data_IF_057927442088
#
_entry.id   IF_057927442088
#
_cell.length_a   1.000
_cell.length_b   1.000
_cell.length_c   1.000
_cell.angle_alpha   90.00
_cell.angle_beta   90.00
_cell.angle_gamma   90.00
#
_symmetry.space_group_name_H-M   'P 1'
#
loop_
_entity.id
_entity.type
_entity.pdbx_description
1 polymer ?
#
# COMPACT_ATOMS: atom_id res chain seq x y z
N UNK A 1 -22.88 -10.15 2.73
CA UNK A 1 -21.39 -10.45 2.34
C UNK A 1 -20.05 -9.10 3.16
N UNK A 2 -19.32 -10.22 3.38
CA UNK A 2 -18.90 -9.94 4.13
C UNK A 2 -17.35 -9.10 3.56
N UNK A 3 -16.99 -8.26 4.84
CA UNK A 3 -16.34 -7.29 4.74
C UNK A 3 -14.75 -7.96 4.10
N UNK A 4 -14.33 -7.33 3.64
CA UNK A 4 -12.50 -8.31 3.29
C UNK A 4 -11.78 -7.73 4.26
N UNK A 5 -11.62 -7.08 4.79
CA UNK A 5 -10.58 -7.44 6.39
C UNK A 5 -11.28 -8.12 6.55
N UNK A 6 -12.19 -8.31 7.56
CA UNK A 6 -12.36 -9.11 8.25
C UNK A 6 -12.32 -10.90 8.00
N UNK A 7 -12.58 -11.30 6.71
CA UNK A 7 -12.16 -12.22 6.10
C UNK A 7 -10.60 -12.60 5.52
N UNK A 8 -9.68 -11.56 5.87
CA UNK A 8 -8.83 -11.30 5.25
C UNK A 8 -7.70 -12.08 6.45
N UNK A 9 -7.33 -13.22 5.32
CA UNK A 9 -5.77 -14.06 6.85
C UNK A 9 -5.13 -13.16 6.69
N UNK A 10 -4.86 -12.98 8.05
CA UNK A 10 -3.58 -12.04 8.03
C UNK A 10 -2.14 -12.39 8.16
N UNK A 11 -1.39 -11.69 7.21
CA UNK A 11 0.02 -11.96 7.92
C UNK A 11 0.84 -12.06 8.60
N UNK A 12 2.08 -12.05 8.79
CA UNK A 12 2.79 -11.72 10.09
C UNK A 12 2.91 -10.00 10.23
N UNK A 13 3.32 -9.63 8.77
CA UNK A 13 3.36 -8.08 8.68
C UNK A 13 2.38 -7.88 7.81
N UNK A 14 1.70 -6.50 8.29
CA UNK A 14 1.16 -6.07 7.12
C UNK A 14 1.35 -4.77 7.29
N UNK A 15 1.35 -3.85 6.15
CA UNK A 15 1.32 -2.47 5.45
C UNK A 15 0.06 -1.75 5.33
N UNK A 16 -0.54 -1.13 6.08
CA UNK A 16 -1.76 -0.28 5.58
C UNK A 16 -1.43 1.26 5.09
N UNK A 17 -1.69 1.22 4.10
CA UNK A 17 -1.17 2.72 3.25
C UNK A 17 -2.71 3.36 2.72
N UNK A 18 -2.91 4.59 2.50
CA UNK A 18 -3.77 5.59 1.35
C UNK A 18 -3.00 5.72 0.73
N UNK A 19 -3.36 4.72 -0.26
CA UNK A 19 -2.58 4.86 -1.77
C UNK A 19 -2.68 5.90 -2.72
N UNK A 20 -4.02 6.88 -2.20
CA UNK A 20 -4.13 7.94 -2.94
C UNK A 20 -2.93 9.34 -2.68
N UNK A 21 -2.69 9.07 -1.26
CA UNK A 21 -1.73 10.12 -0.54
C UNK A 21 -0.33 9.67 -0.95
N UNK A 22 0.04 8.11 -1.27
CA UNK A 22 1.01 7.82 -2.02
C UNK A 22 1.26 8.05 -3.27
N UNK A 23 0.31 7.78 -4.24
CA UNK A 23 0.10 8.37 -5.68
C UNK A 23 0.58 9.88 -5.60
N UNK A 24 0.08 11.10 -5.04
CA UNK A 24 0.14 11.81 -4.93
C UNK A 24 1.67 12.52 -4.71
N UNK A 25 2.23 11.56 -3.68
CA UNK A 25 3.16 12.33 -3.24
C UNK A 25 4.46 11.51 -4.09
N UNK A 26 4.36 10.50 -4.76
CA UNK A 26 4.85 9.91 -5.92
C UNK A 26 4.93 10.92 -7.06
N UNK A 27 3.78 11.45 -7.52
CA UNK A 27 3.57 12.34 -8.72
C UNK A 27 4.93 14.03 -8.25
N UNK A 28 4.76 14.29 -6.80
CA UNK A 28 5.51 15.31 -6.40
C UNK A 28 6.99 15.27 -6.88
N UNK A 29 7.22 13.52 -6.49
CA UNK A 29 8.45 13.42 -6.27
C UNK A 29 9.04 13.30 -8.05
N UNK A 30 8.16 12.94 -8.66
CA UNK A 30 8.56 12.53 -9.99
C UNK A 30 8.74 13.96 -10.78
N UNK A 31 7.49 14.74 -10.53
CA UNK A 31 7.96 16.21 -11.21
C UNK A 31 8.95 17.01 -10.66
N UNK A 32 9.13 17.17 -9.72
CA UNK A 32 10.72 17.68 -9.14
C UNK A 32 12.12 16.70 -9.47
N UNK A 33 11.91 15.59 -9.61
CA UNK A 33 13.25 14.99 -10.47
C UNK A 33 13.37 15.24 -11.96
N UNK A 34 12.51 15.11 -12.37
CA UNK A 34 12.20 15.54 -14.06
C UNK A 34 12.66 16.95 -14.13
N UNK A 35 12.22 18.11 -13.91
CA UNK A 35 12.84 19.43 -13.25
C UNK A 35 13.93 19.17 -12.95
N UNK A 36 14.86 18.81 -12.00
CA UNK A 36 16.30 19.12 -12.08
C UNK A 36 16.89 18.12 -13.01
N UNK A 37 16.41 16.84 -13.63
CA UNK A 37 17.32 16.41 -13.92
C UNK A 37 16.70 16.98 -15.83
N UNK A 38 16.23 17.75 -16.28
CA UNK A 38 15.80 18.18 -17.11
C UNK A 38 15.40 17.19 -18.57
N UNK A 39 14.67 15.86 -17.82
CA UNK A 39 14.20 14.53 -18.88
C UNK A 39 13.16 14.36 -17.74
N UNK A 40 12.44 13.06 -18.91
CA UNK A 40 11.28 12.71 -18.34
C UNK A 40 11.25 11.75 -17.12
N UNK A 41 11.18 11.03 -16.03
CA UNK A 41 11.20 10.45 -15.31
C UNK A 41 10.12 9.17 -15.20
N UNK A 42 10.22 7.81 -15.67
CA UNK A 42 9.30 6.47 -15.49
C UNK A 42 8.40 6.73 -14.24
N UNK A 43 7.43 6.18 -14.46
CA UNK A 43 6.38 6.39 -12.95
C UNK A 43 7.49 5.03 -12.15
N UNK A 44 7.00 4.99 -10.71
CA UNK A 44 7.48 4.27 -9.58
C UNK A 44 7.54 2.88 -9.38
N UNK A 45 8.42 2.14 -9.42
CA UNK A 45 7.72 0.86 -9.59
C UNK A 45 7.59 0.18 -7.78
N UNK A 46 6.38 0.08 -7.99
CA UNK A 46 5.07 -0.55 -6.52
C UNK A 46 6.13 -1.44 -6.08
N UNK A 47 6.67 -2.24 -7.03
CA UNK A 47 7.33 -3.48 -5.95
C UNK A 47 8.61 -3.39 -5.01
N UNK A 48 9.05 -2.47 -5.75
CA UNK A 48 10.33 -1.64 -5.24
C UNK A 48 9.79 -0.69 -3.84
N UNK A 49 8.44 0.06 -4.12
CA UNK A 49 8.00 1.05 -3.20
C UNK A 49 7.68 0.42 -1.84
N UNK A 50 6.88 -0.89 -1.67
CA UNK A 50 6.52 -1.87 -1.08
C UNK A 50 7.90 -2.58 -0.25
N UNK A 51 9.03 -2.53 -0.81
CA UNK A 51 9.89 -3.16 -0.10
C UNK A 51 10.68 -2.06 0.48
N UNK A 52 10.70 -1.18 -0.10
CA UNK A 52 11.45 -0.10 1.04
C UNK A 52 10.43 0.17 1.90
N UNK A 53 9.29 0.23 2.05
CA UNK A 53 8.05 0.44 3.31
C UNK A 53 9.11 -0.93 3.88
N UNK A 54 8.82 -1.81 3.83
CA UNK A 54 8.69 -3.02 4.40
C UNK A 54 10.62 -2.96 5.71
N UNK A 55 11.96 -2.39 4.83
CA UNK A 55 12.64 -2.40 5.10
C UNK A 55 12.82 -1.06 6.04
N UNK A 56 12.18 0.04 5.94
CA UNK A 56 12.28 1.25 6.70
C UNK A 56 11.03 0.56 8.04
N UNK A 57 10.49 -0.07 7.72
CA UNK A 57 9.66 -1.34 9.20
C UNK A 57 10.71 -2.18 10.02
N UNK A 58 11.55 -2.44 9.42
CA UNK A 58 12.46 -3.64 10.10
C UNK A 58 12.06 -4.91 9.66
N UNK A 59 11.93 -4.94 8.35
CA UNK A 59 11.59 -6.50 8.07
C UNK A 59 12.74 -6.49 7.37
N UNK A 60 13.48 -7.83 7.57
CA UNK A 60 14.55 -8.24 7.11
C UNK A 60 14.76 -9.55 5.99
N UNK A 61 15.57 -9.88 5.39
CA UNK A 61 15.62 -10.48 4.40
C UNK A 61 15.49 -12.48 4.86
N UNK A 62 14.31 -12.89 4.59
CA UNK A 62 13.88 -13.79 4.99
C UNK A 62 12.50 -14.54 4.24
N UNK A 63 11.80 -15.55 4.80
CA UNK A 63 10.53 -16.51 4.23
C UNK A 63 9.05 -15.59 4.66
N UNK A 64 9.63 -14.38 5.23
CA UNK A 64 7.94 -13.51 5.66
C UNK A 64 7.28 -13.53 4.75
N UNK A 65 6.18 -13.21 4.94
CA UNK A 65 3.90 -12.94 4.73
C UNK A 65 4.51 -11.93 4.86
N UNK A 66 3.87 -10.71 3.89
CA UNK A 66 3.66 -9.36 4.45
C UNK A 66 2.34 -9.27 3.44
N UNK A 67 1.03 -9.06 3.98
CA UNK A 67 -0.37 -8.20 3.20
C UNK A 67 -0.01 -6.75 3.29
N UNK A 68 -0.18 -5.92 1.81
CA UNK A 68 -0.02 -4.75 1.49
C UNK A 68 -1.76 -4.72 1.70
N UNK A 69 -2.38 -3.58 2.19
CA UNK A 69 -3.65 -2.93 1.83
C UNK A 69 -3.85 -1.51 1.31
N UNK A 70 -3.82 -1.40 0.23
CA UNK A 70 -3.92 -0.26 -0.27
C UNK A 70 -5.32 0.28 -0.26
N UNK A 71 -5.81 1.23 0.62
CA UNK A 71 -6.81 1.88 0.42
C UNK A 71 -7.01 3.03 -0.37
N UNK A 72 -8.26 3.26 -1.34
CA UNK A 72 -7.75 4.14 -2.23
C UNK A 72 -9.58 4.76 -2.15
N UNK A 73 -10.11 5.37 -3.06
CA UNK A 73 -11.01 6.26 -3.50
C UNK A 73 -11.70 5.35 -4.34
N UNK A 74 -12.83 5.18 -4.12
CA UNK A 74 -14.15 4.26 -5.30
C UNK A 74 -13.62 4.98 -6.57
N UNK A 75 -13.72 6.16 -6.90
CA UNK A 75 -13.40 6.91 -8.02
C UNK A 75 -12.16 6.75 -8.54
N UNK A 76 -11.01 6.58 -7.85
CA UNK A 76 -9.42 6.33 -7.92
C UNK A 76 -9.58 5.04 -8.87
N UNK A 77 -9.32 4.81 -9.94
CA UNK A 77 -9.58 3.04 -10.30
C UNK A 77 -8.06 2.61 -10.49
N UNK A 78 -7.07 4.17 -10.43
CA UNK A 78 -5.43 3.18 -10.75
C UNK A 78 -4.57 4.17 -10.03
N UNK A 79 -3.81 3.87 -9.29
CA UNK A 79 -2.43 4.52 -9.31
C UNK A 79 -1.94 5.18 -10.60
N UNK A 80 -1.42 6.81 -10.46
CA UNK A 80 -1.01 7.40 -11.92
C UNK A 80 0.50 7.44 -11.95
N UNK A 81 1.36 7.25 -11.06
CA UNK A 81 2.40 7.59 -10.99
C UNK A 81 3.24 6.58 -10.45
N UNK A 82 2.62 5.01 -10.41
CA UNK A 82 3.34 4.04 -9.79
C UNK A 82 2.62 2.76 -11.22
N UNK A 83 3.45 1.82 -11.41
CA UNK A 83 3.54 0.61 -12.13
C UNK A 83 3.61 -0.56 -11.32
N UNK A 84 3.19 -1.38 -11.17
CA UNK A 84 1.71 -1.90 -12.39
C UNK A 84 0.59 -0.69 -11.22
N UNK A 85 -0.68 -0.08 -11.72
CA UNK A 85 -1.05 0.67 -11.15
C UNK A 85 -2.35 0.86 -10.69
N UNK A 86 -3.09 -0.55 -12.05
CA UNK A 86 -4.66 -0.63 -11.48
C UNK A 86 -4.40 -1.32 -10.45
N UNK A 87 -5.80 -1.05 -9.59
CA UNK A 87 -6.41 -1.18 -8.73
C UNK A 87 -6.66 -2.91 -8.59
N UNK A 88 -8.12 -2.71 -9.54
CA UNK A 88 -8.81 -4.19 -9.37
C UNK A 88 -8.32 -4.94 -10.90
N UNK A 89 -7.46 -4.79 -11.94
CA UNK A 89 -7.00 -5.11 -12.76
C UNK A 89 -5.62 -5.95 -12.07
N UNK A 90 -4.69 -5.21 -11.93
CA UNK A 90 -3.13 -5.81 -11.93
C UNK A 90 -2.38 -5.61 -10.15
N UNK A 91 -3.53 -4.99 -9.70
CA UNK A 91 -2.83 -5.51 -7.80
C UNK A 91 -3.94 -5.92 -7.04
N UNK A 92 -5.37 -6.18 -6.90
CA UNK A 92 -6.31 -6.66 -6.28
C UNK A 92 -5.77 -8.08 -6.09
N UNK A 93 -5.75 -8.65 -5.08
CA UNK A 93 -5.10 -10.40 -5.05
C UNK A 93 -3.87 -10.81 -5.85
N UNK A 94 -3.45 -9.73 -6.22
CA UNK A 94 -2.20 -9.94 -6.48
C UNK A 94 -0.73 -10.42 -5.75
N UNK A 95 -0.06 -11.13 -5.89
CA UNK A 95 1.07 -11.76 -5.18
C UNK A 95 2.64 -11.32 -5.93
N UNK A 96 4.27 -11.18 -5.12
CA UNK A 96 5.08 -10.79 -5.87
C UNK A 96 6.19 -11.60 -4.46
N UNK A 97 7.27 -12.09 -5.20
CA UNK A 97 8.16 -12.76 -4.22
C UNK A 97 9.25 -12.24 -4.16
N UNK A 98 9.94 -11.59 -3.59
CA UNK A 98 11.49 -11.31 -3.73
C UNK A 98 12.41 -11.79 -2.12
N UNK A 99 13.64 -11.26 -1.59
CA UNK A 99 14.20 -11.60 -0.60
C UNK A 99 13.79 -11.39 0.35
N UNK A 100 12.91 -10.29 0.67
CA UNK A 100 11.96 -10.12 2.18
C UNK A 100 11.13 -11.29 1.89
N UNK A 101 10.39 -12.12 0.98
CA UNK A 101 9.34 -12.78 1.23
C UNK A 101 8.27 -12.85 0.28
N UNK A 102 7.82 -12.85 0.62
CA UNK A 102 6.13 -13.35 -0.34
C UNK A 102 5.50 -11.72 0.23
N UNK A 103 4.77 -11.46 -0.67
CA UNK A 103 3.74 -9.73 -0.52
C UNK A 103 2.53 -9.96 -1.14
N UNK A 104 1.38 -10.28 -0.70
CA UNK A 104 0.21 -10.23 -0.96
C UNK A 104 -0.90 -8.73 -1.11
N UNK A 105 -1.35 -8.46 -1.95
CA UNK A 105 -2.10 -7.38 -1.92
C UNK A 105 -3.42 -7.15 -1.79
N UNK A 106 -3.67 -6.21 -1.29
CA UNK A 106 -5.31 -5.67 -1.21
C UNK A 106 -5.43 -5.07 -1.78
N UNK A 107 -6.37 -4.04 -2.20
CA UNK A 107 -6.46 -3.31 -3.08
C UNK A 107 -8.24 -2.71 -2.06
N UNK A 108 -8.40 -1.76 -1.31
CA UNK A 108 -9.53 -1.59 -0.82
C UNK A 108 -10.16 -0.35 -1.34
N UNK A 109 -11.62 -0.52 -2.16
CA UNK A 109 -12.19 0.82 -2.68
C UNK A 109 -13.44 1.48 -1.66
N UNK A 110 -12.85 3.18 -1.20
CA UNK A 110 -13.51 3.89 -0.35
C UNK A 110 -14.70 4.99 -0.72
N UNK A 111 -15.85 4.57 -0.53
CA UNK A 111 -16.65 5.32 -0.99
C UNK A 111 -17.03 6.84 -1.17
N UNK A 112 -16.92 7.02 0.27
CA UNK A 112 -17.17 8.63 1.07
C UNK A 112 -15.53 8.91 1.12
N UNK A 113 -15.59 9.93 0.77
CA UNK A 113 -13.95 11.02 0.90
C UNK A 113 -13.75 11.46 2.35
N UNK A 114 -14.59 10.92 3.23
CA UNK A 114 -13.89 11.30 4.37
C UNK A 114 -13.13 9.93 5.23
N UNK A 115 -13.36 8.73 4.66
CA UNK A 115 -13.35 8.02 5.29
C UNK A 115 -12.53 6.82 5.22
N UNK A 116 -11.54 7.51 4.34
CA UNK A 116 -10.09 7.08 4.07
C UNK A 116 -9.18 6.99 5.44
N UNK A 117 -9.19 7.96 6.31
CA UNK A 117 -8.65 8.26 7.66
C UNK A 117 -9.74 7.00 8.58
N UNK A 118 -10.64 7.00 8.65
CA UNK A 118 -11.75 6.06 9.28
C UNK A 118 -11.26 4.80 8.93
N UNK A 119 -10.78 4.28 7.75
CA UNK A 119 -10.84 3.04 7.11
C UNK A 119 -9.58 2.75 8.04
N UNK A 120 -8.35 3.73 7.58
CA UNK A 120 -7.59 3.18 8.23
C UNK A 120 -6.82 2.76 9.90
N UNK A 121 -7.82 3.84 10.54
CA UNK A 121 -7.38 3.81 11.76
C UNK A 121 -8.64 2.16 12.40
N UNK A 122 -9.19 2.23 11.73
CA UNK A 122 -10.25 0.51 12.27
C UNK A 122 -9.84 -0.28 11.58
N UNK A 123 -9.19 -0.31 10.77
CA UNK A 123 -8.17 -1.65 9.80
C UNK A 123 -6.52 -1.75 10.98
N UNK A 124 -6.21 -0.67 11.49
CA UNK A 124 -5.53 -0.51 12.35
C UNK A 124 -5.87 -1.23 13.88
N UNK A 125 -6.75 -0.76 14.20
CA UNK A 125 -7.16 -1.68 15.35
C UNK A 125 -7.30 -3.27 15.18
N UNK A 126 -8.18 -3.51 13.96
CA UNK A 126 -8.30 -4.90 13.93
C UNK A 126 -6.94 -5.60 13.88
N UNK A 127 -6.04 -5.25 13.04
CA UNK A 127 -4.67 -5.97 12.99
C UNK A 127 -4.05 -5.98 13.97
N UNK A 128 -3.96 -4.82 15.47
CA UNK A 128 -3.14 -4.77 16.49
C UNK A 128 -4.16 -5.91 17.03
N UNK A 129 -5.18 -6.08 16.95
CA UNK A 129 -5.84 -7.45 17.57
C UNK A 129 -5.54 -8.76 17.17
N UNK A 130 -4.76 -8.69 16.63
CA UNK A 130 -4.64 -10.23 15.84
C UNK A 130 -3.36 -10.79 16.35
N UNK A 131 -3.18 -11.77 16.87
CA UNK A 131 -2.15 -12.61 17.49
C UNK A 131 -1.16 -13.12 16.64
N UNK A 132 -1.41 -13.11 14.98
CA UNK A 132 -0.67 -13.93 14.27
C UNK A 132 0.52 -12.41 13.55
N UNK A 133 -0.15 -11.22 13.50
CA UNK A 133 0.29 -10.42 13.34
C UNK A 133 1.62 -9.57 14.30
N UNK A 134 2.69 -9.29 13.32
CA UNK A 134 3.90 -9.02 14.63
C UNK A 134 4.57 -7.93 14.10
N UNK A 135 4.25 -7.18 13.22
CA UNK A 135 4.71 -6.53 12.72
C UNK A 135 3.56 -5.43 11.98
N UNK A 136 2.93 -4.28 12.02
CA UNK A 136 2.74 -3.38 11.09
C UNK A 136 3.06 -1.72 10.83
N UNK A 137 2.73 -1.52 9.30
CA UNK A 137 3.26 -0.37 8.73
C UNK A 137 2.55 0.68 8.48
N UNK A 138 2.25 1.50 8.91
CA UNK A 138 1.15 2.58 8.31
C UNK A 138 1.14 3.99 7.84
N UNK A 139 0.59 3.88 6.73
CA UNK A 139 0.97 5.13 5.95
C UNK A 139 -0.22 6.12 5.74
N UNK A 140 -0.47 6.78 6.38
CA UNK A 140 -1.89 7.71 6.30
C UNK A 140 -1.45 8.69 5.50
N UNK A 141 -2.44 9.22 5.60
CA UNK A 141 -2.23 10.90 4.44
C UNK A 141 -1.95 11.73 5.09
N UNK A 142 -0.75 12.41 5.50
CA UNK A 142 -0.30 13.19 6.11
C UNK A 142 -0.38 14.78 5.53
N UNK A 143 -1.11 15.00 4.83
CA UNK A 143 -1.68 16.31 4.20
C UNK A 143 -2.81 17.45 4.95
N UNK A 144 -3.15 16.55 6.06
CA UNK A 144 -4.91 17.08 6.37
C UNK A 144 -4.56 18.38 7.31
#
# INVERSE_FOLDING_TARGET
MNNPIQETRWSENVILADADYVDKVAFNLIVNFERMLGRRIPKADLAKWVDCVALDGGLRAGGHETLVVLAHRKEKTQMENFAPGNYAAELDGKAFKDSLGEFVISAVAIEEIADSEDYLTEALRLVTAQKEVKRVMVIPNLEE
#
